data_IF_920929403094
#
_entry.id   IF_920929403094
#
_cell.length_a   1.000
_cell.length_b   1.000
_cell.length_c   1.000
_cell.angle_alpha   90.00
_cell.angle_beta   90.00
_cell.angle_gamma   90.00
#
_symmetry.space_group_name_H-M   'P 1'
#
loop_
_entity.id
_entity.type
_entity.pdbx_description
1 polymer ?
#
# COMPACT_ATOMS: atom_id res chain seq x y z
N UNK A 1 26.89 16.56 -15.82
CA UNK A 1 26.55 16.46 -14.06
C UNK A 1 26.70 14.86 -13.85
N UNK A 2 27.25 14.29 -12.81
CA UNK A 2 27.55 13.01 -12.33
C UNK A 2 25.85 12.14 -12.14
N UNK A 3 26.09 11.18 -12.88
CA UNK A 3 24.78 10.39 -12.18
C UNK A 3 24.67 10.27 -11.43
N UNK A 4 23.41 10.48 -10.42
CA UNK A 4 23.39 9.94 -9.13
C UNK A 4 22.66 9.12 -8.90
N UNK A 5 22.98 7.83 -8.02
CA UNK A 5 21.89 6.39 -8.50
C UNK A 5 20.84 6.72 -6.73
N UNK A 6 19.93 5.73 -6.93
CA UNK A 6 19.47 5.46 -5.40
C UNK A 6 19.71 4.01 -5.02
N UNK A 7 19.91 3.12 -5.95
CA UNK A 7 19.94 1.55 -5.34
C UNK A 7 21.44 1.04 -6.37
N UNK A 8 22.16 -0.22 -6.52
CA UNK A 8 23.22 -0.92 -6.75
C UNK A 8 22.40 -1.46 -8.26
N UNK A 9 23.39 -2.28 -8.99
CA UNK A 9 23.15 -2.42 -10.18
C UNK A 9 22.36 -4.37 -9.83
N UNK A 10 21.30 -3.66 -11.01
CA UNK A 10 20.44 -4.74 -11.32
C UNK A 10 21.43 -6.19 -12.08
N UNK A 11 20.52 -7.45 -12.03
CA UNK A 11 21.17 -8.56 -13.02
C UNK A 11 21.67 -8.46 -14.17
N UNK A 12 21.26 -7.23 -15.03
CA UNK A 12 21.59 -6.41 -16.00
C UNK A 12 23.01 -5.26 -16.12
N UNK A 13 22.90 -5.43 -14.81
CA UNK A 13 24.21 -4.64 -14.82
C UNK A 13 23.83 -3.36 -14.66
N UNK A 14 22.80 -2.23 -14.79
CA UNK A 14 21.98 -0.99 -14.51
C UNK A 14 22.34 -0.92 -13.10
N UNK A 15 22.27 0.43 -12.95
CA UNK A 15 22.60 0.93 -11.35
C UNK A 15 20.89 1.93 -11.55
N UNK A 16 20.26 2.34 -10.76
CA UNK A 16 18.71 2.65 -10.88
C UNK A 16 18.88 4.31 -10.13
N UNK A 17 18.64 5.27 -11.40
CA UNK A 17 18.79 6.60 -11.77
C UNK A 17 17.62 7.13 -9.93
N UNK A 18 18.98 8.10 -9.29
CA UNK A 18 18.15 8.74 -8.08
C UNK A 18 16.77 9.47 -8.74
N UNK A 19 16.91 10.01 -9.80
CA UNK A 19 15.75 11.20 -10.66
C UNK A 19 14.81 9.74 -10.54
N UNK A 20 14.87 9.11 -11.41
CA UNK A 20 14.10 7.81 -11.48
C UNK A 20 13.18 6.96 -10.32
N UNK A 21 14.22 6.84 -9.32
CA UNK A 21 13.41 6.42 -8.29
C UNK A 21 12.75 7.54 -7.49
N UNK A 22 12.96 8.99 -7.15
CA UNK A 22 12.65 9.77 -6.23
C UNK A 22 10.94 10.08 -7.02
N UNK A 23 11.08 10.24 -8.42
CA UNK A 23 9.65 10.14 -9.38
C UNK A 23 9.04 9.15 -9.42
N UNK A 24 9.60 7.88 -9.30
CA UNK A 24 8.82 6.98 -9.65
C UNK A 24 7.64 6.17 -8.35
N UNK A 25 8.83 6.19 -7.13
CA UNK A 25 8.45 6.14 -6.22
C UNK A 25 7.01 6.96 -5.88
N UNK A 26 7.02 8.51 -6.37
CA UNK A 26 6.15 9.66 -5.96
C UNK A 26 4.79 9.51 -6.80
N UNK A 27 5.14 8.81 -7.73
CA UNK A 27 3.83 8.46 -8.67
C UNK A 27 3.17 7.24 -7.74
N UNK A 28 3.92 6.74 -7.83
CA UNK A 28 3.10 5.10 -7.02
C UNK A 28 2.25 5.81 -5.63
N UNK A 29 3.28 6.46 -4.72
CA UNK A 29 2.57 7.10 -3.46
C UNK A 29 1.29 7.75 -3.38
N UNK A 30 1.45 8.41 -4.69
CA UNK A 30 0.11 9.53 -4.70
C UNK A 30 -0.95 8.60 -5.50
N UNK A 31 -0.79 7.85 -5.76
CA UNK A 31 -1.65 6.74 -6.65
C UNK A 31 -2.46 6.11 -5.62
N UNK A 32 -1.68 5.57 -4.59
CA UNK A 32 -1.83 4.55 -3.28
C UNK A 32 -2.67 5.74 -2.40
N UNK A 33 -2.76 7.26 -2.84
CA UNK A 33 -3.14 7.47 -1.41
C UNK A 33 -3.98 8.59 -2.37
N UNK A 34 -4.88 8.82 -3.30
CA UNK A 34 -5.87 8.85 -4.05
C UNK A 34 -7.09 9.13 -3.66
N UNK A 35 -7.63 7.49 -2.92
CA UNK A 35 -8.34 7.15 -2.84
C UNK A 35 -8.96 7.82 -1.54
N UNK A 36 -7.78 8.20 -0.84
CA UNK A 36 -8.42 9.00 0.58
C UNK A 36 -8.22 10.67 0.45
N UNK A 37 -7.73 10.96 -0.50
CA UNK A 37 -7.77 12.63 -1.18
C UNK A 37 -6.14 12.79 -0.93
N UNK A 38 -5.40 12.29 -0.22
CA UNK A 38 -4.19 12.95 0.11
C UNK A 38 -2.66 12.85 -1.36
N UNK A 39 -3.00 12.64 -2.13
CA UNK A 39 -2.21 11.97 -3.61
C UNK A 39 -1.41 13.26 -3.18
N UNK A 40 -1.40 14.39 -3.35
CA UNK A 40 -0.64 15.41 -3.09
C UNK A 40 0.45 15.41 -2.25
N UNK A 41 0.44 15.08 -1.11
CA UNK A 41 0.75 15.14 0.22
C UNK A 41 2.12 13.19 0.61
N UNK A 42 1.25 12.49 -0.23
CA UNK A 42 1.70 11.53 -0.78
C UNK A 42 2.81 11.18 -1.52
N UNK A 43 2.60 11.97 -2.70
CA UNK A 43 3.33 12.05 -3.86
C UNK A 43 4.82 12.82 -3.16
N UNK A 44 4.98 14.16 -2.53
CA UNK A 44 5.76 15.31 -2.06
C UNK A 44 6.91 14.57 -1.08
N UNK A 45 5.85 13.58 -0.48
CA UNK A 45 7.14 12.84 0.94
C UNK A 45 7.71 11.59 0.16
N UNK A 46 7.13 10.82 -0.80
CA UNK A 46 7.60 10.25 -1.66
C UNK A 46 9.05 11.01 -2.02
N UNK A 47 8.31 12.12 -2.98
CA UNK A 47 9.61 12.71 -3.95
C UNK A 47 11.09 12.94 -3.19
N UNK A 48 10.68 13.23 -1.67
CA UNK A 48 11.69 13.95 -0.91
C UNK A 48 12.70 12.82 0.00
N UNK A 49 11.67 11.59 -0.39
CA UNK A 49 12.22 10.52 1.03
C UNK A 49 13.59 10.38 1.09
N UNK A 50 14.27 10.05 0.02
CA UNK A 50 15.42 9.63 -0.15
C UNK A 50 16.21 10.98 -0.69
N UNK A 51 16.43 12.33 -0.40
CA UNK A 51 17.05 13.49 -0.95
C UNK A 51 18.48 13.45 -0.38
N UNK A 52 18.43 12.52 0.63
CA UNK A 52 20.10 12.55 0.74
C UNK A 52 20.99 11.68 0.53
N UNK A 53 20.53 11.00 -0.06
CA UNK A 53 20.88 9.74 -1.29
C UNK A 53 21.99 10.91 -2.34
N UNK A 54 21.49 11.95 -2.55
CA UNK A 54 22.30 12.86 -3.54
C UNK A 54 23.66 13.45 -2.70
N UNK A 55 24.01 13.08 -1.70
CA UNK A 55 25.25 13.76 -1.05
C UNK A 55 26.47 12.75 -1.51
N UNK A 56 27.30 13.09 -1.94
CA UNK A 56 28.64 12.44 -2.39
C UNK A 56 29.22 11.21 -1.53
N UNK A 57 29.19 11.58 -0.30
CA UNK A 57 29.56 10.28 0.88
C UNK A 57 28.44 9.35 0.77
N UNK A 58 27.12 9.25 0.48
CA UNK A 58 26.27 8.68 -0.02
C UNK A 58 26.91 7.50 -1.33
N UNK A 59 27.00 8.54 -2.51
CA UNK A 59 27.09 7.88 -3.35
C UNK A 59 28.50 7.06 -3.33
N UNK A 60 29.20 7.68 -3.09
CA UNK A 60 30.83 6.72 -2.35
C UNK A 60 30.70 5.64 -1.41
N UNK A 61 29.17 5.95 -0.51
CA UNK A 61 28.88 4.79 -0.28
C UNK A 61 28.80 3.66 -0.77
N UNK A 62 27.78 3.71 -1.51
CA UNK A 62 26.75 2.48 -2.56
C UNK A 62 27.91 2.04 -3.46
N UNK A 63 28.60 2.56 -3.94
CA UNK A 63 29.47 2.27 -4.54
C UNK A 63 30.91 0.88 -4.44
N UNK A 64 31.20 1.63 -3.10
CA UNK A 64 31.60 0.61 -1.95
C UNK A 64 30.88 -0.67 -1.48
N UNK A 65 29.36 -0.11 -1.50
CA UNK A 65 28.60 -1.51 -1.03
C UNK A 65 28.43 -2.84 -1.89
N UNK A 66 28.44 -1.68 -3.43
CA UNK A 66 27.89 -2.56 -4.29
C UNK A 66 29.69 -3.42 -4.67
N UNK A 67 30.95 -2.91 -4.52
CA UNK A 67 31.68 -3.79 -4.73
C UNK A 67 32.11 -5.19 -3.76
N UNK A 68 31.78 -4.67 -2.54
CA UNK A 68 31.80 -5.17 -1.48
C UNK A 68 30.11 -6.39 -0.98
N UNK A 69 29.65 -6.08 -1.74
CA UNK A 69 28.17 -6.95 -1.26
C UNK A 69 27.55 -6.58 0.15
N UNK A 70 27.75 -5.66 0.46
CA UNK A 70 27.94 -4.40 1.93
C UNK A 70 26.75 -3.87 1.81
N UNK A 71 26.50 -3.21 3.00
CA UNK A 71 25.46 -1.76 3.54
C UNK A 71 25.78 -1.00 3.00
N UNK A 72 25.41 -0.13 2.73
CA UNK A 72 25.77 1.78 2.48
C UNK A 72 26.34 2.29 3.37
N UNK A 73 27.89 2.24 3.91
CA UNK A 73 28.34 3.02 4.91
C UNK A 73 29.31 3.48 4.67
N UNK A 74 29.58 4.80 6.03
CA UNK A 74 30.77 5.55 5.49
C UNK A 74 32.21 5.17 5.66
N UNK A 75 33.35 5.55 5.55
CA UNK A 75 34.52 5.20 5.82
C UNK A 75 35.05 4.48 7.56
N UNK A 76 34.19 4.74 8.02
CA UNK A 76 34.66 4.38 9.47
C UNK A 76 33.50 3.53 9.90
N UNK A 77 32.51 2.92 8.93
CA UNK A 77 31.64 1.32 8.98
C UNK A 77 30.27 2.11 9.28
N UNK A 78 29.62 3.44 9.61
CA UNK A 78 28.71 3.62 10.55
C UNK A 78 27.29 3.93 8.83
N UNK A 79 26.56 4.21 9.28
CA UNK A 79 25.35 4.18 8.27
C UNK A 79 25.17 5.60 7.88
N UNK A 80 25.34 5.98 6.57
CA UNK A 80 25.41 7.22 6.03
C UNK A 80 24.31 7.60 6.20
N UNK A 81 23.70 9.16 7.17
CA UNK A 81 21.97 9.51 6.87
C UNK A 81 21.68 9.94 5.42
N UNK A 82 20.56 9.70 5.12
CA UNK A 82 19.81 10.01 3.76
C UNK A 82 18.56 10.49 4.01
N UNK A 83 18.17 10.52 5.18
CA UNK A 83 16.57 10.66 5.99
C UNK A 83 16.64 12.36 6.17
N UNK A 84 17.38 12.97 6.66
CA UNK A 84 17.45 14.43 7.43
C UNK A 84 17.00 15.45 6.19
N UNK A 85 17.44 15.48 5.14
CA UNK A 85 17.31 15.60 3.75
C UNK A 85 15.95 16.17 3.83
N UNK A 86 15.34 15.00 3.46
CA UNK A 86 13.84 14.95 2.79
C UNK A 86 13.02 15.52 4.03
N UNK A 87 13.34 15.00 5.27
CA UNK A 87 12.25 15.21 6.38
C UNK A 87 12.53 16.77 6.99
N UNK A 88 13.58 17.00 6.87
CA UNK A 88 13.44 18.36 6.63
C UNK A 88 12.63 19.37 5.33
N UNK A 89 12.85 18.71 4.24
CA UNK A 89 11.79 19.51 2.75
C UNK A 89 10.53 19.09 3.34
N UNK A 90 10.10 17.99 3.84
CA UNK A 90 8.24 17.90 4.28
C UNK A 90 7.94 18.79 5.34
N UNK A 91 9.06 19.01 6.53
CA UNK A 91 8.60 20.18 7.38
C UNK A 91 8.40 21.45 7.13
N UNK A 92 9.45 21.85 5.81
CA UNK A 92 9.11 22.94 5.39
C UNK A 92 8.11 23.22 4.36
N UNK A 93 7.48 22.50 3.60
CA UNK A 93 6.84 22.67 2.56
C UNK A 93 5.11 22.21 3.07
N UNK A 94 5.39 21.46 4.06
CA UNK A 94 3.72 20.37 4.74
C UNK A 94 3.16 21.21 6.04
N UNK A 95 2.33 20.98 6.14
CA UNK A 95 1.56 21.75 7.97
C UNK A 95 0.57 20.69 7.85
N UNK A 96 0.45 20.30 9.23
CA UNK A 96 1.23 20.34 10.41
C UNK A 96 2.30 19.09 9.72
N UNK A 97 3.84 20.01 10.57
CA UNK A 97 5.24 19.22 10.62
C UNK A 97 5.05 17.52 10.65
N UNK A 98 4.27 17.29 11.45
CA UNK A 98 4.14 15.83 12.15
C UNK A 98 4.32 15.28 10.74
N UNK A 99 3.56 15.24 9.43
CA UNK A 99 3.82 14.77 8.65
C UNK A 99 4.92 14.52 8.01
N UNK A 100 6.33 14.97 8.55
CA UNK A 100 7.90 14.87 8.23
C UNK A 100 8.10 13.86 9.10
N UNK A 101 7.54 13.23 9.86
CA UNK A 101 7.60 11.77 10.43
C UNK A 101 7.50 10.20 9.27
N UNK A 102 6.76 10.82 7.97
CA UNK A 102 7.22 9.50 7.14
C UNK A 102 8.13 9.18 6.36
N UNK A 103 8.25 10.44 6.42
CA UNK A 103 9.94 10.26 5.67
C UNK A 103 11.37 9.96 6.59
N UNK A 104 11.04 10.80 8.00
CA UNK A 104 11.80 10.29 9.32
C UNK A 104 12.02 8.70 9.51
N UNK A 105 10.85 8.19 9.15
CA UNK A 105 10.48 6.90 9.42
C UNK A 105 10.69 6.14 8.33
N UNK A 106 10.74 5.97 7.30
CA UNK A 106 10.59 5.66 5.79
C UNK A 106 11.23 3.97 5.85
N UNK A 107 12.27 3.74 6.55
CA UNK A 107 13.13 2.75 6.86
C UNK A 107 13.30 1.77 8.10
N UNK A 108 12.70 2.51 9.47
CA UNK A 108 13.17 2.21 10.49
C UNK A 108 11.51 2.14 11.46
N UNK A 109 10.18 2.55 10.58
CA UNK A 109 9.00 2.71 11.06
C UNK A 109 8.70 4.19 11.87
N UNK A 110 7.43 4.67 12.12
CA UNK A 110 7.35 5.64 12.64
C UNK A 110 7.79 5.81 13.80
N UNK A 111 8.65 7.03 14.17
CA UNK A 111 9.17 7.12 15.87
C UNK A 111 8.07 7.51 16.61
N UNK A 112 8.81 8.23 17.76
CA UNK A 112 8.00 9.40 18.23
C UNK A 112 8.57 10.70 18.11
N UNK A 113 7.65 11.80 18.52
CA UNK A 113 7.69 13.39 17.99
C UNK A 113 8.36 13.66 18.52
N UNK A 114 9.16 13.56 19.38
CA UNK A 114 10.32 14.01 19.85
C UNK A 114 11.66 13.81 19.12
N UNK A 115 12.00 12.81 18.77
CA UNK A 115 12.73 12.19 17.82
C UNK A 115 12.69 13.01 16.57
N UNK A 116 11.64 13.22 15.71
CA UNK A 116 11.67 14.21 14.81
C UNK A 116 11.61 15.59 15.37
N UNK A 117 11.03 16.32 16.39
CA UNK A 117 11.34 17.62 16.73
C UNK A 117 13.45 17.64 16.52
N UNK A 118 13.74 16.86 17.27
CA UNK A 118 15.45 16.96 17.05
C UNK A 118 15.97 16.71 15.76
N UNK A 119 15.21 15.79 14.74
CA UNK A 119 15.16 15.61 13.50
C UNK A 119 15.47 17.06 12.32
N UNK A 120 14.55 17.95 12.99
CA UNK A 120 13.86 18.85 12.00
C UNK A 120 14.43 20.26 12.88
N UNK A 121 14.88 20.19 14.18
CA UNK A 121 15.63 21.17 14.74
C UNK A 121 17.25 21.03 14.13
N UNK A 122 17.55 21.89 13.07
CA UNK A 122 18.62 21.67 12.66
C UNK A 122 20.00 21.73 13.31
N UNK A 123 20.31 22.38 14.57
CA UNK A 123 21.06 22.91 15.44
C UNK A 123 21.44 21.79 16.36
N UNK A 124 20.89 20.83 16.05
CA UNK A 124 21.17 19.21 16.88
C UNK A 124 22.41 18.33 15.71
N UNK A 125 23.78 18.87 16.45
CA UNK A 125 25.69 18.46 15.66
C UNK A 125 25.67 19.18 14.85
N UNK A 126 25.79 20.42 14.25
CA UNK A 126 26.23 20.88 13.30
C UNK A 126 26.18 20.02 11.74
N UNK A 127 24.78 19.68 11.71
CA UNK A 127 24.80 18.61 10.61
C UNK A 127 24.04 20.11 9.51
N UNK A 128 23.39 20.79 9.27
CA UNK A 128 22.71 22.25 8.58
C UNK A 128 23.11 21.52 7.32
N UNK A 129 24.69 21.88 7.45
CA UNK A 129 25.66 22.19 6.34
C UNK A 129 24.74 20.85 5.07
N UNK A 130 25.30 19.84 6.30
CA UNK A 130 24.85 18.55 5.22
C UNK A 130 23.75 18.28 4.48
N UNK A 131 22.38 18.74 5.45
CA UNK A 131 21.37 18.70 5.19
C UNK A 131 21.12 20.01 3.58
N UNK A 132 21.53 21.19 3.95
CA UNK A 132 21.73 22.24 2.86
C UNK A 132 22.63 21.47 1.58
N UNK A 133 23.52 20.67 1.59
CA UNK A 133 24.66 19.96 0.47
C UNK A 133 23.50 18.86 -0.14
N UNK A 134 23.19 18.06 0.80
CA UNK A 134 21.81 17.19 0.27
C UNK A 134 20.78 18.16 -0.45
N UNK A 135 19.99 19.09 -0.01
CA UNK A 135 18.81 19.58 -0.49
C UNK A 135 19.55 19.91 -1.79
N UNK A 136 20.66 21.09 -2.17
CA UNK A 136 21.23 21.80 -3.57
C UNK A 136 21.25 20.83 -4.56
N UNK A 137 22.35 19.35 -3.83
CA UNK A 137 22.68 18.54 -4.80
C UNK A 137 20.81 18.02 -5.78
N UNK A 138 19.98 17.68 -4.53
CA UNK A 138 18.84 16.78 -4.95
C UNK A 138 18.03 17.78 -5.76
N UNK A 139 17.86 19.47 -5.53
CA UNK A 139 17.62 20.47 -6.64
C UNK A 139 18.06 20.73 -7.66
N UNK A 140 19.03 20.38 -8.07
CA UNK A 140 19.96 20.10 -9.48
C UNK A 140 19.27 19.26 -10.28
N UNK A 141 18.94 17.88 -9.97
CA UNK A 141 18.15 17.15 -10.73
C UNK A 141 17.01 16.98 -11.00
N UNK A 142 16.10 17.16 -9.47
CA UNK A 142 14.89 17.11 -9.32
C UNK A 142 14.31 18.28 -8.69
N UNK A 143 14.07 19.51 -9.50
CA UNK A 143 14.10 20.65 -9.20
C UNK A 143 12.16 20.57 -7.97
N UNK A 144 11.64 20.36 -8.40
CA UNK A 144 10.39 20.13 -7.89
C UNK A 144 10.38 19.36 -6.10
N UNK A 145 11.33 19.15 -5.64
CA UNK A 145 11.54 19.34 -4.02
C UNK A 145 11.53 20.24 -3.44
N UNK A 146 11.87 21.70 -4.43
CA UNK A 146 11.76 23.24 -3.62
C UNK A 146 10.81 23.51 -4.13
N UNK A 147 9.66 23.69 -3.33
CA UNK A 147 8.28 24.31 -3.88
C UNK A 147 8.06 26.18 -3.28
N UNK A 148 7.21 26.91 -4.06
CA UNK A 148 7.09 28.05 -4.05
C UNK A 148 5.58 28.27 -2.77
N UNK A 149 4.56 27.00 -2.98
CA UNK A 149 3.52 26.88 -2.47
C UNK A 149 3.70 26.03 -1.35
N UNK A 150 3.05 25.92 0.13
CA UNK A 150 2.81 24.44 0.29
C UNK A 150 1.98 23.65 0.06
N UNK A 151 2.25 22.25 0.59
CA UNK A 151 1.62 20.87 -0.29
C UNK A 151 0.80 21.06 0.48
N UNK A 152 -0.75 20.94 -0.64
CA UNK A 152 -2.23 20.59 -0.03
C UNK A 152 -2.21 19.43 1.11
N UNK A 153 -2.96 19.56 2.00
CA UNK A 153 -2.91 18.30 3.04
C UNK A 153 -4.73 18.44 2.70
N UNK A 154 -5.60 16.81 2.83
CA UNK A 154 -6.31 16.95 2.76
C UNK A 154 -7.83 17.78 3.96
N UNK A 155 -8.53 18.39 3.43
CA UNK A 155 -9.42 19.22 3.74
C UNK A 155 -9.38 18.55 5.29
N UNK A 156 -10.62 17.56 4.93
CA UNK A 156 -10.99 16.62 6.00
C UNK A 156 -10.49 16.67 7.19
N UNK A 157 -9.11 16.68 7.51
CA UNK A 157 -8.43 16.44 8.29
C UNK A 157 -7.76 17.70 8.90
N UNK A 158 -7.95 18.95 8.57
CA UNK A 158 -7.91 20.16 9.04
C UNK A 158 -8.99 20.51 9.73
N UNK A 159 -9.99 20.39 9.44
CA UNK A 159 -11.48 20.34 10.30
C UNK A 159 -11.38 20.06 11.40
N UNK A 160 -11.81 21.06 12.42
CA UNK A 160 -11.93 20.74 13.55
C UNK A 160 -10.43 20.75 14.64
N UNK A 161 -8.87 20.75 13.96
CA UNK A 161 -7.75 20.34 14.27
C UNK A 161 -7.71 18.51 15.36
N UNK A 162 -8.58 17.65 14.46
CA UNK A 162 -8.96 16.16 14.83
C UNK A 162 -7.40 15.58 14.79
N UNK A 163 -6.93 15.62 16.28
CA UNK A 163 -5.79 14.66 16.25
C UNK A 163 -5.86 13.09 15.65
N UNK A 164 -6.66 12.96 15.74
CA UNK A 164 -6.91 11.41 15.45
C UNK A 164 -6.98 10.97 13.94
N UNK A 165 -7.45 12.38 13.32
CA UNK A 165 -7.49 11.93 12.02
C UNK A 165 -6.37 12.10 11.14
N UNK A 166 -5.03 13.31 12.06
CA UNK A 166 -4.26 13.74 11.45
C UNK A 166 -3.26 12.46 11.66
N UNK A 167 -3.08 11.77 12.70
CA UNK A 167 -2.75 10.56 12.87
C UNK A 167 -2.43 9.54 12.49
N UNK A 168 -3.57 9.03 11.75
CA UNK A 168 -4.16 8.20 10.96
C UNK A 168 -3.83 8.37 9.83
N UNK A 169 -4.13 9.60 9.09
CA UNK A 169 -3.31 9.95 7.75
C UNK A 169 -2.06 10.32 7.98
N UNK A 170 -1.15 10.22 8.53
CA UNK A 170 0.83 9.79 8.97
C UNK A 170 0.35 8.36 8.58
N UNK A 171 -0.53 8.05 9.30
CA UNK A 171 0.14 5.82 9.34
C UNK A 171 -0.32 5.76 7.88
N UNK A 172 -1.64 6.11 7.21
CA UNK A 172 -2.23 5.72 5.80
C UNK A 172 -1.06 5.99 4.70
N UNK A 173 -0.15 7.17 4.95
CA UNK A 173 0.63 7.98 4.20
C UNK A 173 1.70 7.51 4.00
N UNK A 174 2.27 6.74 5.53
CA UNK A 174 3.55 6.33 6.19
C UNK A 174 3.51 5.10 5.04
N UNK A 175 1.94 4.11 5.16
CA UNK A 175 2.33 3.07 4.27
C UNK A 175 1.93 3.29 3.39
N UNK A 176 1.32 3.92 2.13
CA UNK A 176 1.56 4.61 1.00
C UNK A 176 3.07 4.67 0.39
N UNK A 177 3.95 5.83 1.13
CA UNK A 177 5.06 5.59 0.70
C UNK A 177 6.29 4.67 0.82
N UNK A 178 5.78 3.97 2.21
CA UNK A 178 6.84 2.57 2.02
C UNK A 178 6.58 1.95 1.29
N UNK A 179 5.17 1.24 0.76
CA UNK A 179 4.71 -0.11 0.20
C UNK A 179 5.70 0.85 -1.37
N UNK A 180 5.60 2.18 -1.75
CA UNK A 180 6.19 2.50 -2.91
C UNK A 180 7.26 2.68 -3.38
N UNK A 181 7.74 2.79 -2.11
CA UNK A 181 9.63 2.82 -2.23
C UNK A 181 10.49 1.35 -2.05
N UNK A 182 9.09 0.62 -2.06
CA UNK A 182 9.57 -1.08 -1.66
C UNK A 182 9.24 -1.65 -3.53
N UNK A 183 7.98 -1.44 -3.69
CA UNK A 183 7.66 -1.66 -5.01
C UNK A 183 8.54 -0.86 -6.53
N UNK A 184 8.87 0.54 -6.35
CA UNK A 184 9.61 1.10 -7.16
C UNK A 184 11.19 0.41 -6.64
N UNK A 185 11.70 0.02 -6.25
CA UNK A 185 13.21 -0.85 -5.67
C UNK A 185 12.55 -1.95 -6.27
N UNK A 186 11.95 -2.59 -6.23
CA UNK A 186 11.04 -4.35 -6.75
C UNK A 186 11.40 -4.09 -8.47
N UNK A 187 10.75 -3.28 -8.89
CA UNK A 187 10.48 -3.07 -9.88
C UNK A 187 11.91 -2.70 -10.93
N UNK A 188 12.85 -2.05 -10.40
CA UNK A 188 14.38 -1.97 -10.72
C UNK A 188 14.92 -3.67 -10.49
N UNK A 189 15.17 -4.62 -9.87
CA UNK A 189 15.64 -5.50 -9.63
C UNK A 189 14.76 -6.91 -10.39
N UNK A 190 13.40 -6.53 -10.79
CA UNK A 190 12.65 -7.41 -11.40
C UNK A 190 13.07 -7.67 -12.77
N UNK A 191 12.71 -9.12 -13.09
CA UNK A 191 13.15 -9.24 -14.94
C UNK A 191 11.70 -9.33 -15.57
N UNK A 192 10.69 -9.46 -14.43
CA UNK A 192 9.27 -9.79 -15.12
C UNK A 192 8.36 -8.71 -15.15
N UNK A 193 7.69 -8.30 -15.87
CA UNK A 193 6.01 -7.48 -15.91
C UNK A 193 5.71 -7.78 -14.88
N UNK A 194 4.78 -7.20 -14.27
CA UNK A 194 4.10 -7.35 -12.68
C UNK A 194 2.83 -7.20 -13.67
N UNK A 195 1.84 -8.43 -13.29
CA UNK A 195 0.43 -8.67 -13.57
C UNK A 195 -0.93 -7.71 -13.47
N UNK A 196 -1.61 -7.44 -14.49
CA UNK A 196 -2.12 -6.12 -14.19
C UNK A 196 -3.16 -6.69 -13.59
N UNK A 197 -3.90 -5.57 -12.21
CA UNK A 197 -4.60 -5.70 -11.12
C UNK A 197 -6.65 -6.29 -11.75
N UNK A 198 -6.78 -6.95 -11.41
CA UNK A 198 -8.47 -7.70 -11.16
C UNK A 198 -8.97 -6.51 -10.89
N UNK A 199 -9.79 -5.85 -10.80
CA UNK A 199 -10.81 -4.75 -9.93
C UNK A 199 -12.16 -5.70 -9.45
N UNK A 200 -12.22 -6.03 -8.17
CA UNK A 200 -13.58 -6.53 -7.91
C UNK A 200 -14.87 -5.98 -8.50
N UNK A 201 -14.92 -4.75 -9.43
CA UNK A 201 -15.83 -4.50 -9.68
C UNK A 201 -16.41 -5.36 -11.25
N UNK A 202 -15.04 -5.75 -11.65
CA UNK A 202 -15.42 -6.45 -13.20
C UNK A 202 -15.45 -7.92 -13.09
N UNK A 203 -15.72 -8.08 -12.13
CA UNK A 203 -15.94 -10.17 -11.51
C UNK A 203 -17.37 -10.20 -10.95
N UNK A 204 -18.31 -9.20 -11.33
CA UNK A 204 -19.78 -9.37 -11.06
C UNK A 204 -20.54 -10.28 -11.39
N UNK A 205 -19.95 -10.47 -13.06
CA UNK A 205 -20.94 -11.12 -14.12
C UNK A 205 -20.56 -12.62 -13.24
N UNK A 206 -18.98 -13.10 -13.77
CA UNK A 206 -18.48 -14.11 -13.38
C UNK A 206 -19.12 -14.66 -11.79
N UNK A 207 -18.82 -13.34 -10.44
CA UNK A 207 -19.52 -14.32 -9.64
C UNK A 207 -20.90 -14.68 -9.43
N UNK A 208 -21.75 -13.96 -10.29
CA UNK A 208 -23.38 -14.25 -10.48
C UNK A 208 -23.58 -15.67 -10.80
N UNK A 209 -22.78 -15.47 -11.71
CA UNK A 209 -23.08 -16.94 -12.91
C UNK A 209 -22.47 -18.19 -11.78
N UNK A 210 -21.60 -17.96 -11.50
CA UNK A 210 -20.91 -19.38 -10.39
C UNK A 210 -21.61 -19.44 -9.02
N UNK A 211 -22.36 -18.01 -8.95
CA UNK A 211 -23.40 -18.52 -7.73
C UNK A 211 -24.21 -19.64 -7.76
N UNK A 212 -24.90 -18.69 -9.19
CA UNK A 212 -26.08 -19.96 -8.89
C UNK A 212 -25.83 -20.94 -9.80
N UNK A 213 -24.51 -21.57 -10.54
CA UNK A 213 -24.57 -23.10 -10.33
C UNK A 213 -24.14 -23.92 -9.45
N UNK A 214 -23.44 -23.18 -8.34
CA UNK A 214 -22.87 -23.29 -6.81
C UNK A 214 -24.15 -23.81 -5.91
N UNK A 215 -25.40 -22.97 -6.04
CA UNK A 215 -26.83 -23.19 -5.41
C UNK A 215 -27.49 -24.49 -5.97
N UNK A 216 -27.11 -24.76 -7.81
CA UNK A 216 -28.05 -25.37 -8.20
C UNK A 216 -26.96 -26.83 -7.88
N UNK A 217 -25.62 -27.23 -7.83
CA UNK A 217 -24.57 -28.15 -6.98
C UNK A 217 -25.54 -28.59 -5.54
N UNK A 218 -25.55 -27.49 -4.77
CA UNK A 218 -26.03 -27.90 -3.42
C UNK A 218 -27.45 -28.08 -3.54
N UNK A 219 -28.31 -27.80 -4.59
CA UNK A 219 -30.07 -28.53 -4.32
C UNK A 219 -29.73 -29.62 -4.81
N UNK A 220 -28.61 -30.17 -5.88
CA UNK A 220 -28.98 -31.37 -6.21
C UNK A 220 -28.33 -32.51 -5.50
N UNK A 221 -27.75 -32.03 -4.46
CA UNK A 221 -26.80 -32.50 -3.47
C UNK A 221 -27.42 -32.96 -2.35
N UNK A 222 -28.11 -31.74 -1.68
CA UNK A 222 -29.02 -31.85 -0.41
C UNK A 222 -30.11 -32.28 -0.21
N UNK A 223 -31.10 -31.84 -1.39
CA UNK A 223 -32.29 -30.87 -1.50
C UNK A 223 -32.41 -29.98 -1.63
N UNK A 224 -33.47 -29.66 -2.11
CA UNK A 224 -34.42 -27.85 -1.62
C UNK A 224 -34.48 -27.79 -0.23
N UNK A 225 -34.40 -26.79 0.28
CA UNK A 225 -34.93 -26.22 1.86
C UNK A 225 -35.77 -25.64 1.94
N UNK A 226 -36.86 -25.56 2.85
CA UNK A 226 -37.63 -24.35 3.16
C UNK A 226 -37.56 -23.45 3.55
N UNK A 227 -35.52 -23.34 4.25
CA UNK A 227 -34.55 -22.03 4.52
C UNK A 227 -33.98 -21.57 2.85
N UNK A 228 -34.57 -22.00 1.72
CA UNK A 228 -33.55 -21.50 0.57
C UNK A 228 -34.24 -20.35 0.09
N UNK A 229 -35.22 -20.08 0.38
CA UNK A 229 -36.20 -18.98 0.03
C UNK A 229 -35.83 -17.61 1.15
N UNK A 230 -35.71 -17.73 2.15
CA UNK A 230 -35.36 -17.10 3.14
C UNK A 230 -33.55 -16.47 2.73
N UNK A 231 -32.57 -17.58 2.50
CA UNK A 231 -31.51 -17.43 1.71
C UNK A 231 -31.14 -16.72 0.91
N UNK A 232 -32.11 -16.55 -0.22
CA UNK A 232 -32.70 -15.63 -1.32
C UNK A 232 -32.82 -14.45 -1.30
N UNK A 233 -33.74 -14.51 -0.34
CA UNK A 233 -34.20 -12.63 0.31
C UNK A 233 -32.81 -12.29 1.06
N UNK A 234 -32.28 -13.15 1.57
CA UNK A 234 -31.21 -12.35 2.65
C UNK A 234 -30.06 -11.81 1.61
N UNK A 235 -30.00 -12.82 0.40
CA UNK A 235 -29.23 -11.94 -0.62
C UNK A 235 -29.47 -10.92 -1.34
N UNK A 236 -30.91 -11.49 -1.81
CA UNK A 236 -31.29 -9.92 -2.58
C UNK A 236 -31.24 -8.45 -1.72
N UNK A 237 -31.59 -8.45 -0.39
CA UNK A 237 -31.49 -7.56 0.35
C UNK A 237 -30.44 -7.15 0.74
N UNK A 238 -29.35 -7.83 0.66
CA UNK A 238 -27.77 -7.10 1.03
C UNK A 238 -27.17 -6.84 -0.79
N UNK A 239 -27.57 -6.97 -1.59
CA UNK A 239 -27.46 -6.40 -2.95
C UNK A 239 -27.87 -5.45 -2.93
N UNK A 240 -29.09 -5.35 -2.45
CA UNK A 240 -30.04 -4.37 -3.07
C UNK A 240 -29.54 -2.77 -1.78
N UNK A 241 -29.26 -2.74 -0.84
CA UNK A 241 -28.34 -2.12 0.16
C UNK A 241 -27.00 -1.80 -0.14
N UNK A 242 -26.23 -2.54 -0.80
CA UNK A 242 -24.93 -1.84 -1.52
C UNK A 242 -25.14 -1.54 -2.58
N UNK A 243 -26.17 -1.46 -3.50
CA UNK A 243 -26.14 -0.92 -4.50
C UNK A 243 -26.64 0.34 -4.36
N UNK A 244 -27.46 0.84 -3.24
CA UNK A 244 -28.15 2.45 -3.07
C UNK A 244 -27.23 2.66 -1.86
N UNK A 245 -26.22 2.07 -1.33
CA UNK A 245 -25.54 2.99 -0.02
C UNK A 245 -24.68 3.91 -0.77
N UNK A 246 -24.15 4.92 -0.39
CA UNK A 246 -23.05 5.46 -0.64
C UNK A 246 -21.72 5.15 -0.37
N UNK A 247 -20.56 5.89 -0.94
CA UNK A 247 -19.52 5.52 -0.55
C UNK A 247 -18.69 4.73 0.38
N UNK A 248 -18.81 5.13 1.94
CA UNK A 248 -18.94 4.76 3.12
C UNK A 248 -20.27 4.87 3.58
N UNK A 249 -20.07 3.49 3.82
CA UNK A 249 -21.40 2.71 4.48
C UNK A 249 -21.49 1.84 4.99
N UNK A 250 -22.39 1.72 6.71
CA UNK A 250 -21.97 0.39 7.29
C UNK A 250 -23.80 -0.28 7.61
N UNK A 251 -23.19 -1.67 7.25
CA UNK A 251 -24.35 -2.35 7.45
C UNK A 251 -24.59 -3.46 8.35
N UNK A 252 -25.30 -2.99 9.28
CA UNK A 252 -25.23 -3.97 10.44
C UNK A 252 -26.15 -5.29 9.69
N UNK A 253 -25.21 -6.10 9.74
CA UNK A 253 -25.82 -7.38 9.50
C UNK A 253 -26.30 -8.93 10.12
N UNK A 254 -27.78 -8.38 10.80
CA UNK A 254 -27.97 -9.31 11.84
C UNK A 254 -28.84 -10.56 11.53
N UNK A 255 -28.03 -11.93 10.98
CA UNK A 255 -28.76 -12.81 10.31
C UNK A 255 -27.89 -14.07 11.20
N UNK A 256 -28.90 -14.90 11.50
CA UNK A 256 -28.75 -15.98 12.06
C UNK A 256 -27.72 -17.04 11.31
N UNK A 257 -26.87 -17.95 12.15
CA UNK A 257 -26.36 -18.98 11.09
C UNK A 257 -27.19 -19.63 10.26
N UNK A 258 -26.71 -20.16 9.40
CA UNK A 258 -27.70 -20.89 8.13
C UNK A 258 -28.17 -19.89 7.36
N UNK A 259 -28.68 -18.07 7.54
CA UNK A 259 -29.24 -17.60 6.75
C UNK A 259 -28.20 -17.31 5.36
N UNK A 260 -27.67 -17.90 5.02
CA UNK A 260 -26.79 -17.46 3.47
C UNK A 260 -25.79 -16.30 4.05
N UNK A 261 -24.78 -15.81 5.30
CA UNK A 261 -24.43 -14.40 5.42
C UNK A 261 -22.99 -14.60 4.00
N UNK A 262 -22.10 -15.52 4.14
CA UNK A 262 -21.12 -15.56 3.15
C UNK A 262 -21.37 -15.57 2.00
N UNK A 263 -22.07 -15.88 1.30
CA UNK A 263 -22.49 -15.52 0.02
C UNK A 263 -22.96 -14.01 0.07
N UNK A 264 -24.38 -13.45 0.73
CA UNK A 264 -24.82 -12.51 0.70
C UNK A 264 -23.95 -11.47 1.10
N UNK A 265 -22.81 -11.44 2.02
CA UNK A 265 -21.83 -10.29 1.96
C UNK A 265 -20.73 -10.05 1.06
N UNK A 266 -20.43 -11.13 0.40
CA UNK A 266 -19.40 -11.24 -0.99
C UNK A 266 -20.40 -10.84 -1.90
N UNK A 267 -21.58 -10.90 -2.35
CA UNK A 267 -22.55 -10.14 -3.42
C UNK A 267 -23.08 -8.76 -2.98
N UNK A 268 -23.29 -8.46 -1.78
CA UNK A 268 -23.28 -7.22 -1.53
C UNK A 268 -21.60 -6.00 -1.77
N UNK A 269 -20.29 -7.02 -1.28
CA UNK A 269 -19.32 -6.43 -1.61
C UNK A 269 -19.20 -6.18 -3.33
N UNK A 270 -19.27 -7.05 -3.97
CA UNK A 270 -18.91 -7.00 -5.46
C UNK A 270 -20.14 -6.27 -5.81
N UNK A 271 -21.58 -6.39 -6.02
CA UNK A 271 -22.09 -4.98 -6.51
C UNK A 271 -22.07 -4.11 -5.82
N UNK A 272 -21.67 -3.62 -4.47
CA UNK A 272 -21.14 -2.36 -4.05
C UNK A 272 -19.90 -1.96 -4.70
N UNK A 273 -19.16 -2.83 -4.78
CA UNK A 273 -17.86 -2.43 -5.89
C UNK A 273 -17.92 -2.08 -7.09
N UNK A 274 -19.24 -2.64 -8.15
CA UNK A 274 -19.45 -2.34 -9.05
C UNK A 274 -19.99 -0.98 -9.15
N UNK A 275 -21.30 -0.70 -8.17
CA UNK A 275 -21.99 0.58 -8.24
C UNK A 275 -20.60 1.98 -8.07
N UNK A 276 -19.86 1.67 -7.39
CA UNK A 276 -18.63 2.43 -6.47
C UNK A 276 -17.57 2.52 -6.80
N UNK A 277 -16.88 1.99 -8.12
CA UNK A 277 -15.79 1.50 -8.47
C UNK A 277 -14.66 1.23 -7.66
N UNK A 278 -15.04 0.04 -6.23
CA UNK A 278 -14.50 -0.39 -5.29
C UNK A 278 -13.50 -1.79 -6.30
N UNK A 279 -12.04 -1.54 -5.54
CA UNK A 279 -11.09 -2.80 -6.55
C UNK A 279 -11.12 -4.02 -5.29
N UNK A 280 -11.61 -4.39 -4.46
CA UNK A 280 -11.39 -5.35 -3.44
C UNK A 280 -12.28 -5.49 -2.28
N UNK A 281 -12.44 -6.55 -1.91
CA UNK A 281 -13.17 -7.23 -0.97
C UNK A 281 -12.49 -7.91 0.37
N UNK A 282 -12.34 -7.42 1.69
CA UNK A 282 -11.25 -7.79 2.91
C UNK A 282 -12.53 -8.49 3.30
N UNK A 283 -12.28 -9.69 4.19
CA UNK A 283 -13.21 -10.44 5.04
C UNK A 283 -12.51 -10.63 6.39
N UNK A 284 -12.51 -10.19 7.73
CA UNK A 284 -11.85 -10.75 8.13
C UNK A 284 -13.24 -11.41 9.10
N UNK A 285 -12.89 -12.30 9.57
CA UNK A 285 -13.56 -13.48 10.46
C UNK A 285 -13.08 -14.09 11.61
N UNK A 286 -13.60 -14.46 12.68
CA UNK A 286 -12.69 -14.55 14.11
C UNK A 286 -12.02 -15.74 14.14
N UNK A 287 -12.15 -16.86 13.17
CA UNK A 287 -11.48 -18.35 13.26
C UNK A 287 -10.81 -19.00 12.14
N UNK A 288 -9.55 -18.95 12.29
CA UNK A 288 -8.49 -19.55 10.76
C UNK A 288 -10.31 -20.81 9.98
N UNK A 289 -10.28 -21.63 10.59
CA UNK A 289 -11.40 -22.71 10.04
C UNK A 289 -12.56 -22.43 9.09
N UNK A 290 -12.98 -20.83 9.76
CA UNK A 290 -13.79 -20.06 9.19
C UNK A 290 -13.34 -19.60 7.81
N UNK A 291 -12.60 -18.96 8.09
CA UNK A 291 -11.44 -18.27 7.12
C UNK A 291 -11.22 -19.08 5.80
N UNK A 292 -10.96 -20.34 6.16
CA UNK A 292 -10.82 -21.94 5.12
C UNK A 292 -12.04 -21.99 4.64
N UNK A 293 -13.18 -22.16 5.57
CA UNK A 293 -14.34 -22.48 5.05
C UNK A 293 -15.04 -21.52 3.43
N UNK A 294 -14.88 -20.04 4.37
CA UNK A 294 -15.28 -19.07 3.79
C UNK A 294 -14.24 -19.09 1.98
N UNK A 295 -13.08 -19.35 2.53
CA UNK A 295 -12.07 -19.38 0.89
C UNK A 295 -12.18 -19.97 0.34
N UNK A 296 -12.72 -21.48 0.40
CA UNK A 296 -13.58 -22.34 -0.55
C UNK A 296 -14.32 -21.76 -1.41
N UNK A 297 -15.45 -21.38 -0.66
CA UNK A 297 -17.26 -21.09 -1.03
C UNK A 297 -16.49 -19.55 -2.07
N UNK A 298 -15.86 -19.05 -1.75
CA UNK A 298 -15.56 -17.64 -2.74
C UNK A 298 -14.25 -17.75 -3.65
N UNK A 299 -13.63 -18.92 -3.77
CA UNK A 299 -13.09 -19.28 -4.55
C UNK A 299 -13.39 -20.14 -5.94
N UNK A 300 -14.72 -20.73 -5.43
CA UNK A 300 -15.81 -21.29 -6.64
C UNK A 300 -16.82 -20.17 -6.70
N UNK A 301 -17.01 -18.95 -6.07
CA UNK A 301 -17.69 -18.01 -6.39
C UNK A 301 -16.80 -16.92 -7.48
N UNK A 302 -15.62 -16.67 -7.24
CA UNK A 302 -14.84 -15.31 -7.92
C UNK A 302 -13.35 -16.04 -8.87
N UNK A 303 -13.46 -17.32 -8.51
CA UNK A 303 -12.02 -17.42 -9.15
C UNK A 303 -11.25 -17.99 -8.05
N UNK A 304 -10.59 -19.36 -8.29
CA UNK A 304 -9.30 -19.58 -7.23
C UNK A 304 -8.07 -18.59 -6.89
N UNK A 305 -7.84 -17.80 -8.32
CA UNK A 305 -6.60 -16.83 -9.12
C UNK A 305 -7.09 -16.06 -7.95
N UNK A 306 -9.03 -15.23 -7.85
CA UNK A 306 -8.93 -14.00 -6.94
C UNK A 306 -9.09 -13.74 -6.18
N UNK A 307 -9.28 -14.80 -5.02
CA UNK A 307 -8.93 -15.13 -4.35
C UNK A 307 -7.63 -15.34 -2.66
N UNK A 308 -7.03 -14.24 -2.22
CA UNK A 308 -6.35 -14.63 -1.58
C UNK A 308 -6.78 -15.11 0.17
N UNK A 309 -6.23 -16.45 0.71
CA UNK A 309 -6.47 -16.62 1.59
C UNK A 309 -5.31 -16.48 2.41
N UNK A 310 -5.58 -15.53 4.25
CA UNK A 310 -4.33 -14.78 4.84
C UNK A 310 -5.18 -15.29 6.13
N UNK A 311 -3.85 -16.31 6.80
CA UNK A 311 -4.07 -16.45 8.03
C UNK A 311 -2.98 -17.22 8.58
N UNK A 312 -2.42 -17.21 10.12
CA UNK A 312 -1.28 -18.33 10.49
C UNK A 312 -1.47 -19.47 10.44
N UNK A 313 -2.66 -20.62 9.70
CA UNK A 313 -2.33 -21.93 9.16
C UNK A 313 -2.44 -22.24 7.94
N UNK A 314 -1.65 -21.64 6.97
CA UNK A 314 -1.87 -21.30 5.46
C UNK A 314 -0.22 -21.57 5.57
N UNK A 315 0.08 -23.15 4.67
CA UNK A 315 1.14 -24.00 4.98
C UNK A 315 1.54 -22.97 3.51
N UNK A 316 2.07 -22.08 3.45
CA UNK A 316 2.65 -21.19 1.76
C UNK A 316 3.72 -22.12 1.38
N UNK A 317 4.41 -22.94 2.05
CA UNK A 317 5.40 -23.99 1.41
C UNK A 317 5.12 -25.18 1.29
N UNK A 318 3.55 -25.38 1.10
CA UNK A 318 3.41 -26.52 0.13
C UNK A 318 2.70 -26.20 -0.97
N UNK A 319 2.60 -24.91 -1.14
CA UNK A 319 2.08 -24.23 -2.53
C UNK A 319 2.94 -24.56 -3.75
N UNK A 320 2.46 -24.88 -4.99
CA UNK A 320 3.52 -25.00 -6.36
C UNK A 320 4.01 -23.58 -6.25
N UNK A 321 5.47 -23.14 -6.92
CA UNK A 321 6.14 -22.21 -6.75
C UNK A 321 5.42 -20.44 -7.52
N UNK A 322 4.56 -20.93 -8.74
CA UNK A 322 3.98 -19.80 -9.07
C UNK A 322 3.14 -19.21 -8.48
N UNK A 323 2.18 -20.74 -7.46
CA UNK A 323 0.76 -19.54 -6.52
C UNK A 323 1.70 -19.09 -5.14
N UNK A 324 2.91 -20.28 -4.31
CA UNK A 324 3.77 -19.42 -3.66
C UNK A 324 3.98 -18.45 -3.46
N UNK A 325 4.79 -17.53 -5.06
CA UNK A 325 5.35 -16.55 -4.87
C UNK A 325 3.61 -15.18 -5.37
N UNK A 326 2.71 -15.92 -5.57
CA UNK A 326 1.57 -15.04 -5.95
C UNK A 326 1.23 -14.89 -4.59
N UNK A 327 0.45 -16.27 -3.39
CA UNK A 327 0.25 -15.95 -1.95
C UNK A 327 1.59 -14.69 -1.13
N UNK A 328 2.50 -14.87 -1.55
CA UNK A 328 3.44 -14.35 -0.40
C UNK A 328 3.81 -12.75 -1.04
N UNK A 329 3.53 -12.50 -2.08
CA UNK A 329 3.42 -10.98 -2.51
C UNK A 329 1.92 -10.08 -2.13
N UNK A 330 1.15 -11.04 -2.25
CA UNK A 330 -0.34 -10.44 -1.97
C UNK A 330 -0.65 -10.54 -0.27
N UNK A 331 0.12 -11.44 0.32
CA UNK A 331 0.07 -11.11 1.93
C UNK A 331 0.80 -9.97 2.35
N UNK A 332 1.52 -9.53 1.48
CA UNK A 332 2.42 -8.07 1.64
C UNK A 332 1.31 -6.48 1.57
N UNK A 333 0.72 -6.59 1.07
CA UNK A 333 0.34 -5.63 0.77
C UNK A 333 -1.47 -5.13 0.21
N UNK A 334 -1.98 -7.06 0.27
CA UNK A 334 -3.37 -6.97 -0.11
C UNK A 334 -3.39 -6.58 -1.20
N UNK A 335 -2.80 -6.04 -2.54
CA UNK A 335 -2.92 -5.63 -3.71
C UNK A 335 -3.33 -6.74 -4.49
N UNK A 336 -4.94 -6.81 -5.30
CA UNK A 336 -4.87 -7.79 -6.59
C UNK A 336 -4.24 -7.73 -7.74
N UNK A 337 -2.81 -6.93 -8.00
CA UNK A 337 -2.19 -7.55 -9.14
C UNK A 337 -1.20 -9.10 -8.56
N UNK A 338 -1.29 -9.60 -7.04
CA UNK A 338 -0.67 -10.81 -7.26
C UNK A 338 -1.45 -11.95 -6.88
N UNK A 339 -2.95 -11.56 -7.26
CA UNK A 339 -4.62 -12.47 -7.04
C UNK A 339 -5.23 -12.26 -7.86
#
# INVERSE_FOLDING_TARGET
MSDLWAHSKNARGVRHPLVAHLRGTAGLAGSFAAVFGAECIAYYLALVHDAGKARLVWQQGLLRAEASGGRVVGVDGQSIDHKRAGTWLAAQHIRPPVFAMVVWGHHGGLSDLLLLKDAVRQEVRGERDAVQEAVGAVAAIVPEVQRGSPVPVPEWVLRDENREAIELLVRLVFSAVVDADVLDTRGHYAEQTEPQAVSLASLVEVFEANRVEYLAEQAAACGVSPVDGVRSRVYEQAVAAGVAAGEAALFPFAAPTGAGKTIAVAGLGVHHARARGGSRLIVAVPFTSITGQNARVYRRLFGAEHVLEHHSGVDVDALPEGERRRHRLGAENWMSRWW
#
